data_IF_766583339229
#
_entry.id   IF_766583339229
#
_cell.length_a   1.000
_cell.length_b   1.000
_cell.length_c   1.000
_cell.angle_alpha   90.00
_cell.angle_beta   90.00
_cell.angle_gamma   90.00
#
_symmetry.space_group_name_H-M   'P 1'
#
loop_
_entity.id
_entity.type
_entity.pdbx_description
1 polymer ?
#
# COMPACT_ATOMS: atom_id res chain seq x y z
N UNK A 1 -1.74 11.86 20.49
CA UNK A 1 -0.36 11.90 20.63
C UNK A 1 0.48 12.26 19.45
N UNK A 2 1.25 13.37 19.50
CA UNK A 2 1.56 14.52 18.31
C UNK A 2 2.37 13.39 17.32
N UNK A 3 2.43 13.86 16.18
CA UNK A 3 2.55 13.11 14.55
C UNK A 3 3.98 13.07 15.22
N UNK A 4 4.57 11.69 14.62
CA UNK A 4 6.19 11.34 14.69
C UNK A 4 6.64 10.69 13.32
N UNK A 5 7.55 11.51 12.80
CA UNK A 5 7.67 11.23 11.65
C UNK A 5 8.95 10.25 11.55
N UNK A 6 9.66 9.69 12.42
CA UNK A 6 9.87 8.03 13.14
C UNK A 6 9.58 6.95 12.64
N UNK A 7 8.15 7.13 12.81
CA UNK A 7 7.32 5.85 12.91
C UNK A 7 7.26 5.91 10.99
N UNK A 8 6.87 6.78 10.56
CA UNK A 8 7.02 6.98 8.80
C UNK A 8 8.31 6.51 8.16
N UNK A 9 9.23 7.33 9.10
CA UNK A 9 10.49 6.24 8.43
C UNK A 9 10.51 4.92 8.89
N UNK A 10 10.44 4.55 9.65
CA UNK A 10 10.43 2.91 9.69
C UNK A 10 9.18 2.65 8.49
N UNK A 11 8.57 2.95 8.70
CA UNK A 11 7.13 2.36 7.48
C UNK A 11 8.10 2.36 5.88
N UNK A 12 8.64 3.22 6.17
CA UNK A 12 9.49 3.93 4.41
C UNK A 12 10.95 2.66 4.41
N UNK A 13 11.38 2.32 5.05
CA UNK A 13 12.11 1.28 5.72
C UNK A 13 11.87 -0.19 5.58
N UNK A 14 10.75 -0.36 6.15
CA UNK A 14 9.76 -1.66 5.35
C UNK A 14 9.18 -1.87 4.17
N UNK A 15 9.06 -0.39 3.49
CA UNK A 15 8.53 -0.96 2.30
C UNK A 15 10.24 -0.81 1.26
N UNK A 16 11.20 -0.52 2.08
CA UNK A 16 12.37 -0.59 0.86
C UNK A 16 12.95 -2.03 1.19
N UNK A 17 12.92 -2.42 1.99
CA UNK A 17 13.02 -3.98 2.26
C UNK A 17 12.08 -5.14 1.56
N UNK A 18 11.08 -4.88 1.43
CA UNK A 18 9.46 -5.58 0.33
C UNK A 18 10.13 -5.62 -0.55
N UNK A 19 10.64 -4.12 -1.21
CA UNK A 19 10.88 -3.92 -2.94
C UNK A 19 12.36 -4.45 -2.98
N UNK A 20 13.05 -4.81 -2.43
CA UNK A 20 14.66 -5.30 -2.24
C UNK A 20 14.71 -6.95 -2.58
N UNK A 21 13.79 -6.96 -1.73
CA UNK A 21 13.16 -8.76 -1.90
C UNK A 21 12.59 -9.26 -3.06
N UNK A 22 12.08 -8.55 -4.00
CA UNK A 22 10.83 -8.63 -4.48
C UNK A 22 11.77 -8.31 -6.09
N UNK A 23 13.13 -7.59 -5.91
CA UNK A 23 13.96 -6.89 -7.22
C UNK A 23 15.45 -8.34 -6.76
N UNK A 24 14.80 -9.29 -6.14
CA UNK A 24 16.13 -10.59 -5.88
C UNK A 24 17.37 -9.72 -6.02
N UNK A 25 17.77 -8.71 -4.87
CA UNK A 25 18.80 -8.51 -4.54
C UNK A 25 19.59 -9.44 -3.49
N UNK A 26 20.98 -9.79 -3.80
CA UNK A 26 21.54 -10.73 -2.93
C UNK A 26 21.71 -10.22 -1.70
N UNK A 27 21.80 -11.33 -0.65
CA UNK A 27 21.76 -10.90 0.83
C UNK A 27 20.72 -10.22 1.57
N UNK A 28 19.22 -10.09 0.37
CA UNK A 28 18.22 -9.48 1.47
C UNK A 28 16.97 -10.28 1.13
N UNK A 29 17.17 -11.72 2.03
CA UNK A 29 16.09 -12.38 1.96
C UNK A 29 15.10 -12.24 2.94
N UNK A 30 15.35 -11.51 3.61
CA UNK A 30 14.31 -11.14 4.67
C UNK A 30 13.24 -9.99 4.62
N UNK A 31 13.07 -9.62 3.57
CA UNK A 31 11.46 -8.68 3.47
C UNK A 31 10.46 -9.42 3.47
N UNK A 32 10.16 -10.67 3.75
CA UNK A 32 8.85 -10.85 4.52
C UNK A 32 8.96 -9.99 5.86
N UNK A 33 9.69 -9.80 6.75
CA UNK A 33 9.25 -9.52 7.81
C UNK A 33 9.29 -7.45 7.91
N UNK A 34 9.44 -6.74 6.27
CA UNK A 34 9.54 -5.55 5.93
C UNK A 34 7.76 -5.73 5.67
N UNK A 35 6.45 -6.45 5.66
CA UNK A 35 5.58 -6.34 5.49
C UNK A 35 4.98 -6.51 6.86
N UNK A 36 4.99 -7.63 7.51
CA UNK A 36 5.08 -7.50 8.98
C UNK A 36 4.87 -6.21 9.76
N UNK A 37 6.27 -5.83 9.96
CA UNK A 37 6.42 -4.29 10.57
C UNK A 37 5.51 -3.24 9.93
N UNK A 38 5.21 -3.19 8.30
CA UNK A 38 4.53 -2.33 7.48
C UNK A 38 3.34 -1.74 8.44
N UNK A 39 2.74 -3.61 8.04
CA UNK A 39 0.96 -3.53 8.88
C UNK A 39 1.34 -3.17 9.99
N UNK A 40 1.91 -3.61 10.88
CA UNK A 40 1.74 -3.29 12.75
C UNK A 40 2.28 -1.67 12.93
N UNK A 41 2.67 -1.43 12.31
CA UNK A 41 3.02 0.22 12.48
C UNK A 41 1.70 0.98 11.74
N UNK A 42 1.48 0.14 10.60
CA UNK A 42 -0.13 1.06 10.01
C UNK A 42 -0.90 0.63 10.92
N UNK A 43 -1.31 -0.31 12.08
CA UNK A 43 -2.24 -0.98 12.82
C UNK A 43 -2.15 0.36 13.95
N UNK A 44 -1.07 0.56 14.48
CA UNK A 44 -0.70 1.43 15.81
C UNK A 44 -0.93 2.76 15.15
N UNK A 45 -0.57 3.46 13.95
CA UNK A 45 -0.52 4.52 13.78
C UNK A 45 -2.07 5.21 13.90
N UNK A 46 -2.95 4.06 12.96
CA UNK A 46 -4.47 4.17 12.37
C UNK A 46 -5.21 4.24 13.94
N UNK A 47 -4.87 3.08 14.80
CA UNK A 47 -5.83 3.15 16.27
C UNK A 47 -5.18 4.58 16.87
N UNK A 48 -3.81 4.94 17.06
CA UNK A 48 -3.91 5.51 17.21
C UNK A 48 -4.36 7.44 17.44
N UNK A 49 -4.60 7.39 15.43
CA UNK A 49 -5.45 8.71 15.11
C UNK A 49 -6.99 8.44 15.53
N UNK A 50 -7.21 7.31 15.69
CA UNK A 50 -9.05 6.99 15.90
C UNK A 50 -9.32 7.04 17.50
N UNK A 51 -8.13 7.16 18.24
CA UNK A 51 -7.99 7.23 19.88
C UNK A 51 -8.79 8.55 20.00
N UNK A 52 -7.02 9.44 19.14
CA UNK A 52 -7.04 10.72 19.45
C UNK A 52 -8.85 11.32 18.92
N UNK A 53 -9.11 11.26 17.92
CA UNK A 53 -10.53 11.33 17.53
C UNK A 53 -11.76 11.32 18.42
N UNK A 54 -11.46 10.20 18.96
CA UNK A 54 -12.57 9.60 19.64
C UNK A 54 -12.10 10.50 21.39
N UNK A 55 -11.00 10.56 21.73
CA UNK A 55 -10.83 11.83 22.93
C UNK A 55 -11.35 12.74 22.81
N UNK A 56 -10.92 13.60 21.54
CA UNK A 56 -11.63 14.93 21.09
C UNK A 56 -12.95 15.31 20.88
N UNK A 57 -13.25 14.03 20.02
CA UNK A 57 -15.01 14.56 19.60
C UNK A 57 -16.07 13.45 20.39
N UNK A 58 -15.70 12.81 21.24
CA UNK A 58 -16.91 11.68 22.14
C UNK A 58 -17.23 10.82 20.87
N UNK A 59 -16.69 10.87 19.55
CA UNK A 59 -17.20 9.68 18.39
C UNK A 59 -16.04 9.67 17.44
N UNK A 60 -16.24 8.55 16.36
CA UNK A 60 -15.13 8.31 15.22
C UNK A 60 -15.90 8.00 14.14
N UNK A 61 -15.29 9.13 13.46
CA UNK A 61 -16.28 9.20 11.74
C UNK A 61 -15.27 8.50 11.03
N UNK A 62 -16.04 7.21 11.07
CA UNK A 62 -14.93 6.37 9.81
C UNK A 62 -15.45 6.72 8.68
N UNK A 63 -16.55 7.65 8.39
CA UNK A 63 -16.72 7.83 6.76
C UNK A 63 -15.13 8.97 6.55
N UNK A 64 -15.39 9.67 7.35
CA UNK A 64 -14.38 10.87 7.06
C UNK A 64 -12.72 10.30 6.77
N UNK A 65 -12.56 9.04 7.64
CA UNK A 65 -10.95 8.57 8.16
C UNK A 65 -11.40 8.04 6.75
N UNK A 66 -12.00 6.91 6.33
CA UNK A 66 -11.81 6.26 4.87
C UNK A 66 -11.80 7.51 4.01
N UNK A 67 -12.27 8.57 3.98
CA UNK A 67 -12.41 9.18 2.86
C UNK A 67 -11.15 10.08 2.30
N UNK A 68 -10.53 10.81 3.88
CA UNK A 68 -9.22 11.13 3.65
C UNK A 68 -8.22 10.09 2.85
N UNK A 69 -7.98 8.95 3.89
CA UNK A 69 -7.36 7.89 3.33
C UNK A 69 -7.41 7.53 1.54
N UNK A 70 -8.89 7.36 1.02
CA UNK A 70 -9.13 6.83 -0.37
C UNK A 70 -8.32 8.04 -1.16
N UNK A 71 -8.49 9.41 -1.14
CA UNK A 71 -8.13 10.91 -1.36
C UNK A 71 -6.31 10.83 -1.40
N UNK A 72 -5.96 10.04 -0.43
CA UNK A 72 -4.44 10.09 -0.23
C UNK A 72 -4.01 8.69 -1.07
N UNK A 73 -4.32 7.67 -1.09
CA UNK A 73 -3.78 6.24 -1.45
C UNK A 73 -4.17 6.32 -3.16
N UNK A 74 -5.59 6.88 -3.35
CA UNK A 74 -5.99 6.54 -5.06
C UNK A 74 -4.69 7.13 -5.74
N UNK A 75 -4.32 8.61 -5.89
CA UNK A 75 -3.52 9.18 -6.70
C UNK A 75 -2.25 8.04 -7.26
N UNK A 76 -1.59 7.68 -6.03
CA UNK A 76 -0.52 6.71 -6.78
C UNK A 76 -0.78 5.87 -7.17
N UNK A 77 -1.74 5.15 -6.66
CA UNK A 77 -2.53 4.22 -7.28
C UNK A 77 -2.49 4.05 -8.48
N UNK A 78 -3.42 4.76 -9.54
CA UNK A 78 -3.80 5.31 -10.39
C UNK A 78 -2.41 5.44 -11.54
N UNK A 79 -1.70 6.32 -10.93
CA UNK A 79 -0.28 6.46 -11.51
C UNK A 79 0.65 4.96 -11.80
N UNK A 80 0.38 3.74 -11.03
CA UNK A 80 1.00 2.68 -11.14
C UNK A 80 0.26 2.12 -11.75
N UNK A 81 -1.26 2.21 -12.21
CA UNK A 81 -1.88 1.55 -12.97
C UNK A 81 -1.56 2.16 -14.58
N UNK A 82 -1.96 3.39 -14.67
CA UNK A 82 -1.35 3.86 -15.62
C UNK A 82 0.28 3.29 -16.67
N UNK A 83 1.38 3.54 -15.11
CA UNK A 83 1.91 2.97 -15.75
C UNK A 83 2.87 1.60 -16.25
N UNK A 84 1.75 0.31 -16.01
CA UNK A 84 2.11 -0.74 -15.84
C UNK A 84 1.04 -0.77 -17.31
N UNK A 85 0.24 -0.11 -17.37
CA UNK A 85 -0.57 0.25 -18.91
C UNK A 85 -0.05 0.33 -20.08
N UNK A 86 0.59 1.65 -19.96
CA UNK A 86 1.77 2.05 -20.93
C UNK A 86 3.07 1.34 -21.18
N UNK A 87 3.59 0.68 -20.23
CA UNK A 87 4.56 -0.33 -20.09
C UNK A 87 4.36 -2.03 -21.11
N UNK A 88 2.71 -1.80 -20.85
CA UNK A 88 2.42 -3.56 -21.29
C UNK A 88 1.40 -3.38 -21.89
N UNK A 89 1.90 -2.20 -23.16
CA UNK A 89 0.65 -2.17 -24.20
C UNK A 89 1.14 -2.59 -25.95
N UNK A 90 1.60 -4.23 -25.60
CA UNK A 90 1.76 -5.13 -26.61
C UNK A 90 0.37 -5.72 -27.03
N UNK A 91 -0.87 -5.44 -26.57
CA UNK A 91 -2.02 -5.71 -27.64
C UNK A 91 -3.66 -5.37 -26.49
N UNK A 92 -4.47 -4.88 -27.26
CA UNK A 92 -5.82 -3.83 -26.69
C UNK A 92 -6.51 -5.18 -25.75
N UNK A 93 -6.26 -6.67 -26.09
CA UNK A 93 -6.88 -7.73 -25.15
C UNK A 93 -6.12 -7.81 -23.95
N UNK A 94 -4.90 -7.62 -23.72
CA UNK A 94 -4.11 -7.72 -22.44
C UNK A 94 -4.81 -6.44 -21.38
N UNK A 95 -4.80 -5.32 -22.21
CA UNK A 95 -5.21 -4.08 -21.47
C UNK A 95 -6.52 -4.25 -20.80
N UNK A 96 -7.56 -4.66 -21.30
CA UNK A 96 -8.72 -5.19 -21.03
C UNK A 96 -8.74 -6.16 -19.89
N UNK A 97 -8.20 -7.03 -20.04
CA UNK A 97 -7.85 -8.55 -18.92
C UNK A 97 -7.21 -7.87 -18.04
N UNK A 98 -5.97 -7.30 -17.69
CA UNK A 98 -5.34 -6.40 -17.00
C UNK A 98 -6.11 -5.51 -16.03
N UNK A 99 -7.16 -4.39 -16.61
CA UNK A 99 -7.93 -3.08 -16.32
C UNK A 99 -8.84 -4.10 -15.03
N UNK A 100 -9.12 -5.14 -15.57
CA UNK A 100 -10.58 -5.80 -14.98
C UNK A 100 -9.48 -6.12 -13.91
N UNK A 101 -8.72 -6.82 -13.25
CA UNK A 101 -7.60 -7.81 -12.50
C UNK A 101 -8.00 -9.22 -12.52
N UNK A 102 -8.20 -9.56 -13.44
CA UNK A 102 -8.66 -10.43 -14.50
C UNK A 102 -7.83 -11.47 -14.77
N UNK A 103 -6.57 -11.04 -14.93
CA UNK A 103 -4.91 -11.87 -15.91
C UNK A 103 -4.90 -12.40 -14.47
N UNK A 104 -4.80 -12.54 -13.03
CA UNK A 104 -4.49 -13.31 -11.89
C UNK A 104 -5.22 -14.32 -12.11
N UNK A 105 -6.58 -14.27 -12.29
CA UNK A 105 -7.51 -15.65 -12.37
C UNK A 105 -7.47 -16.29 -13.77
N UNK A 106 -7.08 -15.74 -14.84
CA UNK A 106 -6.87 -16.57 -15.51
C UNK A 106 -5.73 -16.92 -16.59
N UNK A 107 -4.68 -16.52 -15.85
CA UNK A 107 -3.04 -16.74 -16.34
C UNK A 107 -2.64 -18.36 -15.67
N UNK A 108 -2.89 -19.28 -16.27
CA UNK A 108 -1.89 -20.23 -15.77
C UNK A 108 -0.67 -20.14 -15.90
N UNK A 109 0.56 -20.17 -14.40
CA UNK A 109 1.47 -20.71 -14.58
C UNK A 109 2.10 -21.86 -15.49
N UNK A 110 2.52 -20.85 -16.92
CA UNK A 110 3.82 -21.43 -17.39
C UNK A 110 4.89 -20.55 -17.26
#
# INVERSE_FOLDING_TARGET
MPYNPALDGLRAISILAVLAFHCEVPLLHGGFFGVDLFFVLSGFLITTMLRNELDETNSIDLGRFYWNRLVRLTPPLYLMLAAILLIGLETPRKIFIAAVYLTDFFAPYE
#
